data_IF_380833033772
#
_entry.id   IF_380833033772
#
_cell.length_a   1.000
_cell.length_b   1.000
_cell.length_c   1.000
_cell.angle_alpha   90.00
_cell.angle_beta   90.00
_cell.angle_gamma   90.00
#
_symmetry.space_group_name_H-M   'P 1'
#
loop_
_entity.id
_entity.type
_entity.pdbx_description
1 polymer ?
#
# COMPACT_ATOMS: atom_id res chain seq x y z
N UNK A 1 25.43 4.82 9.16
CA UNK A 1 24.17 5.69 8.98
C UNK A 1 23.39 5.32 9.87
N UNK A 2 23.21 6.41 10.74
CA UNK A 2 22.69 6.04 12.05
C UNK A 2 21.21 5.61 12.17
N UNK A 3 20.82 4.54 12.62
CA UNK A 3 19.77 3.58 12.66
C UNK A 3 18.28 4.15 13.10
N UNK A 4 18.62 5.62 12.82
CA UNK A 4 17.30 6.14 12.90
C UNK A 4 16.85 7.24 11.94
N UNK A 5 17.56 7.39 10.80
CA UNK A 5 17.47 8.17 10.08
C UNK A 5 16.42 7.23 8.62
N UNK A 6 15.30 7.70 9.12
CA UNK A 6 14.19 7.47 8.16
C UNK A 6 15.02 8.31 6.14
N UNK A 7 15.13 7.23 5.62
CA UNK A 7 15.11 7.62 4.29
C UNK A 7 14.07 7.74 3.41
N UNK A 8 13.65 8.75 3.90
CA UNK A 8 12.41 9.70 3.03
C UNK A 8 12.37 10.02 2.04
N UNK A 9 11.54 9.47 0.70
CA UNK A 9 12.00 9.66 -0.89
C UNK A 9 10.54 11.20 -0.41
N UNK A 10 10.61 12.30 -0.10
CA UNK A 10 9.68 13.48 -0.45
C UNK A 10 8.86 13.43 -1.61
N UNK A 11 7.51 13.48 -1.87
CA UNK A 11 7.08 13.64 -3.59
C UNK A 11 5.95 14.91 -2.89
N UNK A 12 6.23 15.86 -3.85
CA UNK A 12 5.56 17.26 -3.84
C UNK A 12 4.39 17.16 -4.94
N UNK A 13 3.03 16.98 -4.91
CA UNK A 13 1.52 16.99 -5.74
C UNK A 13 2.32 18.20 -6.49
N UNK A 14 2.37 17.76 -8.14
CA UNK A 14 2.34 19.58 -8.79
C UNK A 14 0.94 19.55 -9.58
N UNK A 15 -0.14 19.05 -9.27
CA UNK A 15 -1.37 19.57 -9.84
C UNK A 15 -1.52 20.27 -9.39
N UNK A 16 -2.05 22.31 -10.09
CA UNK A 16 -2.08 23.18 -9.26
C UNK A 16 -2.98 24.02 -9.91
N UNK A 17 -3.35 23.67 -11.30
CA UNK A 17 -4.11 24.65 -12.47
C UNK A 17 -5.66 24.40 -12.01
N UNK A 18 -6.82 25.13 -12.17
CA UNK A 18 -7.88 25.28 -11.97
C UNK A 18 -8.69 24.84 -13.28
N UNK A 19 -7.80 25.30 -14.51
CA UNK A 19 -8.34 24.97 -15.91
C UNK A 19 -8.56 23.21 -15.84
N UNK A 20 -9.74 22.98 -16.30
CA UNK A 20 -10.14 22.08 -16.48
C UNK A 20 -8.83 20.99 -17.78
N UNK A 21 -8.48 21.29 -18.67
CA UNK A 21 -7.63 20.50 -19.92
C UNK A 21 -6.38 20.93 -18.65
N UNK A 22 -5.76 21.85 -18.11
CA UNK A 22 -4.48 22.18 -17.68
C UNK A 22 -4.14 21.28 -16.73
N UNK A 23 -5.08 20.98 -15.77
CA UNK A 23 -5.17 20.08 -14.68
C UNK A 23 -5.28 18.44 -14.84
N UNK A 24 -6.30 18.02 -15.64
CA UNK A 24 -5.84 17.12 -16.28
C UNK A 24 -4.72 16.35 -16.72
N UNK A 25 -3.97 17.04 -17.98
CA UNK A 25 -2.81 17.15 -18.16
C UNK A 25 -1.32 17.12 -16.39
N UNK A 26 -1.43 18.08 -15.84
CA UNK A 26 -0.57 17.91 -14.47
C UNK A 26 -1.22 16.53 -13.67
N UNK A 27 -2.35 16.48 -13.63
CA UNK A 27 -2.43 14.98 -13.06
C UNK A 27 -2.25 13.82 -14.06
N UNK A 28 -1.59 13.57 -15.40
CA UNK A 28 -0.98 12.38 -16.19
C UNK A 28 0.08 12.99 -16.10
N UNK A 29 1.14 14.05 -15.95
CA UNK A 29 2.35 14.12 -15.40
C UNK A 29 2.89 13.56 -14.09
N UNK A 30 1.73 13.95 -13.24
CA UNK A 30 2.15 13.77 -11.96
C UNK A 30 1.68 12.09 -11.35
N UNK A 31 1.05 11.56 -12.05
CA UNK A 31 0.63 10.36 -12.03
C UNK A 31 1.78 9.20 -13.04
N UNK A 32 2.55 9.78 -13.65
CA UNK A 32 3.57 8.98 -13.86
C UNK A 32 5.15 9.47 -13.35
N UNK A 33 5.39 10.61 -12.71
CA UNK A 33 6.10 10.93 -11.74
C UNK A 33 6.12 10.20 -10.31
N UNK A 34 4.79 9.80 -9.95
CA UNK A 34 4.87 9.36 -8.61
C UNK A 34 4.97 7.94 -9.01
N UNK A 35 4.64 7.18 -9.96
CA UNK A 35 4.87 6.09 -10.15
C UNK A 35 6.02 5.90 -10.54
N UNK A 36 6.75 6.52 -11.22
CA UNK A 36 8.45 6.27 -11.72
C UNK A 36 9.18 6.30 -10.02
N UNK A 37 8.71 7.49 -9.41
CA UNK A 37 9.18 7.42 -8.16
C UNK A 37 8.82 6.31 -6.78
N UNK A 38 8.29 5.67 -7.10
CA UNK A 38 8.18 4.63 -6.60
C UNK A 38 8.88 3.39 -6.74
N UNK A 39 8.98 2.80 -8.03
CA UNK A 39 8.97 2.18 -9.28
C UNK A 39 11.01 2.04 -9.13
N UNK A 40 11.75 3.61 -8.72
CA UNK A 40 12.97 3.08 -9.00
C UNK A 40 13.67 3.09 -7.13
N UNK A 41 12.77 3.64 -6.63
CA UNK A 41 12.96 3.68 -5.22
C UNK A 41 13.21 1.76 -4.81
N UNK A 42 11.98 1.22 -5.49
CA UNK A 42 11.70 -0.41 -5.07
C UNK A 42 12.82 -0.96 -5.61
N UNK A 43 13.23 -0.46 -6.85
CA UNK A 43 14.89 -1.10 -7.90
C UNK A 43 15.72 -0.63 -6.90
N UNK A 44 16.30 0.32 -6.73
CA UNK A 44 17.36 0.68 -5.78
C UNK A 44 17.80 0.08 -4.87
N UNK A 45 16.43 -0.52 -4.31
CA UNK A 45 16.32 -0.63 -2.55
C UNK A 45 16.37 -2.36 -2.80
N UNK A 46 16.38 -2.86 -3.75
CA UNK A 46 15.62 -4.05 -3.53
C UNK A 46 16.05 -5.11 -4.99
N UNK A 47 16.03 -4.08 -5.92
CA UNK A 47 16.35 -4.88 -7.48
C UNK A 47 15.06 -5.66 -8.08
N UNK A 48 15.26 -6.30 -9.28
CA UNK A 48 13.88 -6.76 -9.92
C UNK A 48 13.66 -8.23 -9.87
N UNK A 49 15.11 -8.76 -9.20
CA UNK A 49 15.12 -10.31 -9.47
C UNK A 49 14.94 -10.90 -7.96
N UNK A 50 13.98 -12.47 -8.20
CA UNK A 50 13.63 -13.09 -7.22
C UNK A 50 12.65 -12.52 -6.06
N UNK A 51 11.42 -11.04 -6.93
CA UNK A 51 10.91 -10.09 -5.95
C UNK A 51 9.16 -10.13 -6.43
N UNK A 52 8.15 -9.95 -5.99
CA UNK A 52 7.48 -9.98 -6.03
C UNK A 52 6.24 -8.70 -5.42
N UNK A 53 5.49 -8.42 -5.99
CA UNK A 53 4.87 -6.99 -5.77
C UNK A 53 3.30 -7.51 -5.78
N UNK A 54 2.81 -7.20 -4.36
CA UNK A 54 1.64 -7.57 -4.16
C UNK A 54 0.80 -5.85 -3.48
N UNK A 55 -1.00 -5.69 -4.00
CA UNK A 55 -1.70 -4.08 -4.40
C UNK A 55 -2.51 -5.06 -3.88
N UNK A 56 -3.19 -3.98 -3.21
CA UNK A 56 -4.70 -4.14 -3.06
C UNK A 56 -5.79 -3.40 -4.54
N UNK A 57 -6.86 -4.38 -5.00
CA UNK A 57 -8.03 -3.82 -6.03
C UNK A 57 -8.04 -2.78 -5.81
N UNK A 58 -8.98 -1.96 -6.49
CA UNK A 58 -9.44 -0.80 -6.35
C UNK A 58 -10.81 -0.76 -5.39
N UNK A 59 -10.73 0.41 -4.75
CA UNK A 59 -11.70 0.70 -3.41
C UNK A 59 -13.06 1.05 -4.40
N UNK A 60 -14.12 -0.09 -4.70
CA UNK A 60 -15.11 0.82 -4.92
C UNK A 60 -15.97 1.18 -3.88
N UNK A 61 -15.87 1.80 -2.59
CA UNK A 61 -16.50 2.68 -1.73
C UNK A 61 -15.86 4.26 -2.32
N UNK A 62 -14.81 4.83 -2.74
CA UNK A 62 -14.34 6.06 -3.28
C UNK A 62 -15.65 6.51 -3.97
N UNK A 63 -15.91 7.54 -4.01
CA UNK A 63 -17.28 8.35 -5.00
C UNK A 63 -16.74 9.43 -5.57
N UNK A 64 -17.12 9.83 -6.79
CA UNK A 64 -16.97 10.70 -7.68
C UNK A 64 -15.45 11.00 -8.42
N UNK A 65 -15.15 11.78 -8.15
CA UNK A 65 -13.66 12.69 -9.08
C UNK A 65 -12.11 11.86 -8.22
N UNK A 66 -12.62 11.51 -6.55
CA UNK A 66 -11.68 11.30 -5.80
C UNK A 66 -11.09 9.54 -6.30
N UNK A 67 -12.41 8.59 -6.67
CA UNK A 67 -12.52 7.20 -7.49
C UNK A 67 -11.92 7.71 -8.64
N UNK A 68 -11.63 8.63 -9.79
CA UNK A 68 -11.44 8.07 -11.06
C UNK A 68 -9.72 8.84 -10.97
N UNK A 69 -9.09 10.12 -10.21
CA UNK A 69 -8.18 9.94 -9.35
C UNK A 69 -7.28 8.90 -9.27
N UNK A 70 -7.83 7.94 -8.28
CA UNK A 70 -7.18 6.96 -7.63
C UNK A 70 -7.24 5.78 -8.88
N UNK A 71 -7.72 5.51 -9.52
CA UNK A 71 -7.98 4.66 -10.70
C UNK A 71 -6.85 5.20 -11.73
N UNK A 72 -6.89 6.21 -11.75
CA UNK A 72 -5.38 6.68 -12.64
C UNK A 72 -4.08 6.39 -11.93
N UNK A 73 -4.08 6.99 -11.47
CA UNK A 73 -2.53 6.59 -10.61
C UNK A 73 -2.06 5.57 -10.21
N UNK A 74 -2.76 4.95 -9.99
CA UNK A 74 -2.99 3.34 -9.50
C UNK A 74 -2.68 2.68 -10.73
N UNK A 75 -3.24 2.70 -11.96
CA UNK A 75 -2.84 2.44 -13.75
C UNK A 75 -1.48 2.96 -13.65
N UNK A 76 -1.32 4.07 -13.68
CA UNK A 76 0.28 4.56 -13.76
C UNK A 76 1.22 3.38 -12.86
N UNK A 77 1.17 3.17 -12.02
CA UNK A 77 1.65 2.49 -10.83
C UNK A 77 1.89 1.62 -11.11
N UNK A 78 0.58 0.74 -11.73
CA UNK A 78 0.55 -0.38 -12.22
C UNK A 78 1.53 -1.41 -13.39
N UNK A 79 1.52 -0.07 -14.38
CA UNK A 79 2.08 0.09 -15.86
C UNK A 79 3.55 -0.22 -15.86
N UNK A 80 3.91 0.10 -14.86
CA UNK A 80 5.47 1.05 -14.12
C UNK A 80 5.89 -0.04 -13.73
N UNK A 81 5.14 -0.79 -12.24
CA UNK A 81 5.45 -1.96 -11.97
C UNK A 81 5.57 -3.26 -12.85
N UNK A 82 4.31 -2.98 -13.50
CA UNK A 82 4.39 -4.48 -14.94
C UNK A 82 6.06 -4.49 -15.68
N UNK A 83 5.99 -3.22 -16.84
CA UNK A 83 7.37 -2.89 -16.67
C UNK A 83 8.47 -3.33 -16.31
N UNK A 84 8.66 -2.64 -15.39
CA UNK A 84 9.88 -3.40 -14.64
C UNK A 84 10.04 -4.71 -14.19
N UNK A 85 9.01 -5.47 -13.45
CA UNK A 85 9.22 -6.89 -13.02
C UNK A 85 8.22 -7.61 -13.58
N UNK A 86 7.43 -7.49 -14.33
CA UNK A 86 6.74 -8.22 -15.50
C UNK A 86 5.13 -8.28 -14.81
N UNK A 87 4.15 -9.24 -15.44
CA UNK A 87 3.10 -9.35 -15.10
C UNK A 87 2.91 -10.06 -14.11
N UNK A 88 3.89 -11.54 -14.27
CA UNK A 88 3.63 -12.41 -13.74
C UNK A 88 4.04 -12.24 -11.75
N UNK A 89 4.70 -11.26 -11.90
CA UNK A 89 5.65 -10.95 -10.29
C UNK A 89 4.80 -10.07 -9.90
N UNK A 90 3.33 -9.67 -9.98
CA UNK A 90 2.29 -8.91 -9.61
C UNK A 90 0.79 -9.90 -9.13
N UNK A 91 0.62 -9.33 -7.75
CA UNK A 91 -1.03 -10.05 -7.37
C UNK A 91 -1.66 -8.88 -7.01
N UNK A 92 -2.81 -8.60 -7.62
CA UNK A 92 -3.48 -7.72 -7.22
C UNK A 92 -4.67 -8.74 -6.17
N UNK A 93 -5.17 -8.35 -4.77
CA UNK A 93 -5.91 -8.92 -4.22
C UNK A 93 -7.35 -7.84 -4.20
N UNK A 94 -8.36 -8.76 -3.79
CA UNK A 94 -9.31 -8.03 -3.48
C UNK A 94 -9.62 -7.52 -2.28
N UNK A 95 -10.52 -6.13 -1.78
CA UNK A 95 -10.27 -5.98 -0.31
C UNK A 95 -11.05 -6.71 0.50
N UNK A 96 -11.84 -7.84 0.51
CA UNK A 96 -12.83 -8.19 1.52
C UNK A 96 -12.06 -9.90 1.61
N UNK A 97 -11.49 -9.69 0.65
CA UNK A 97 -10.09 -11.11 0.89
C UNK A 97 -9.10 -10.68 1.68
N UNK A 98 -8.67 -9.63 1.44
CA UNK A 98 -7.63 -8.99 2.92
C UNK A 98 -8.05 -9.17 3.84
N UNK A 99 -9.17 -8.47 4.37
CA UNK A 99 -9.71 -8.04 5.24
C UNK A 99 -10.46 -9.35 5.98
N UNK A 100 -10.67 -10.24 4.92
CA UNK A 100 -11.27 -11.65 5.63
C UNK A 100 -10.12 -12.63 6.66
N UNK A 101 -8.59 -12.23 6.05
CA UNK A 101 -7.26 -12.71 6.81
C UNK A 101 -7.02 -11.98 8.15
N UNK A 102 -7.72 -10.42 8.26
CA UNK A 102 -7.72 -10.22 10.09
C UNK A 102 -9.05 -10.72 10.20
N UNK A 103 -10.07 -12.00 9.42
CA UNK A 103 -10.79 -12.37 10.58
C UNK A 103 -12.13 -12.19 10.23
N UNK A 104 -12.59 -10.88 9.68
CA UNK A 104 -13.67 -10.51 9.25
C UNK A 104 -13.97 -9.49 7.24
N UNK A 105 -14.49 -10.28 6.57
CA UNK A 105 -14.39 -9.67 5.03
C UNK A 105 -14.94 -8.42 4.93
N UNK A 106 -16.00 -7.76 6.12
CA UNK A 106 -16.31 -6.48 5.93
C UNK A 106 -15.49 -5.57 7.03
N UNK A 107 -14.49 -5.61 7.56
CA UNK A 107 -13.61 -5.29 8.79
C UNK A 107 -13.48 -3.50 8.55
N UNK A 108 -13.92 -2.79 9.25
CA UNK A 108 -13.22 -1.46 9.36
C UNK A 108 -11.65 -1.08 9.36
N UNK A 109 -11.22 -0.61 9.52
CA UNK A 109 -9.87 0.22 9.73
C UNK A 109 -9.81 -0.10 11.14
N UNK A 110 -10.58 0.84 12.01
CA UNK A 110 -10.30 0.00 13.52
C UNK A 110 -9.86 -1.65 13.93
N UNK A 111 -10.71 -1.97 13.30
CA UNK A 111 -10.47 -3.39 13.51
C UNK A 111 -9.22 -4.23 12.76
N UNK A 112 -8.54 -3.37 11.65
CA UNK A 112 -7.41 -4.08 10.91
C UNK A 112 -6.68 -3.79 11.47
N UNK A 113 -6.32 -2.31 12.53
CA UNK A 113 -5.23 -2.15 13.07
C UNK A 113 -5.53 -3.10 14.34
N UNK A 114 -6.96 -3.52 14.81
CA UNK A 114 -6.44 -3.86 16.25
C UNK A 114 -6.32 -5.46 16.26
N UNK A 115 -6.50 -5.97 14.62
CA UNK A 115 -6.16 -7.16 14.20
C UNK A 115 -4.66 -7.56 14.36
N UNK A 116 -3.79 -6.54 13.73
CA UNK A 116 -2.55 -6.43 13.86
C UNK A 116 -1.81 -6.34 15.30
N UNK A 117 -2.28 -5.69 16.26
CA UNK A 117 -2.00 -5.39 17.53
C UNK A 117 -1.87 -6.65 18.19
N UNK A 118 -3.14 -7.41 17.59
CA UNK A 118 -3.69 -8.67 18.34
C UNK A 118 -2.39 -10.08 17.72
N UNK A 119 -1.77 -9.66 16.70
CA UNK A 119 -1.24 -10.69 15.96
C UNK A 119 -1.50 -11.59 15.39
N UNK A 120 -2.83 -11.85 14.41
CA UNK A 120 -3.98 -12.80 14.43
C UNK A 120 -3.08 -13.91 14.03
N UNK A 121 -1.98 -13.65 13.01
CA UNK A 121 -0.88 -14.46 12.20
C UNK A 121 -0.39 -15.24 13.22
N UNK A 122 0.03 -14.78 14.48
CA UNK A 122 1.31 -15.04 14.90
C UNK A 122 2.93 -15.15 14.86
N UNK A 123 2.90 -14.34 13.61
CA UNK A 123 3.76 -13.75 12.99
C UNK A 123 4.84 -13.40 13.98
N UNK A 124 6.16 -14.03 14.06
CA UNK A 124 7.22 -13.83 14.97
C UNK A 124 8.29 -13.13 13.91
N UNK A 125 8.69 -12.29 13.14
CA UNK A 125 8.72 -11.37 12.38
C UNK A 125 8.19 -10.22 12.89
N UNK A 126 6.68 -9.90 12.58
CA UNK A 126 5.73 -8.51 12.98
C UNK A 126 6.56 -7.98 14.28
N UNK A 127 6.10 -9.06 15.29
CA UNK A 127 6.83 -9.09 16.34
C UNK A 127 8.08 -8.24 16.89
N UNK A 128 8.53 -8.59 16.14
CA UNK A 128 10.39 -7.78 16.05
C UNK A 128 10.37 -6.37 15.86
N UNK A 129 9.38 -5.71 14.84
CA UNK A 129 9.50 -4.40 14.11
C UNK A 129 8.83 -3.55 15.32
N UNK A 130 9.36 -2.12 15.01
CA UNK A 130 9.50 -1.29 15.83
C UNK A 130 8.04 -0.68 15.50
N UNK A 131 7.49 -0.52 14.52
CA UNK A 131 5.97 -0.33 14.75
C UNK A 131 5.02 -1.31 15.46
N UNK A 132 5.38 -2.56 14.98
CA UNK A 132 4.07 -3.62 15.66
C UNK A 132 4.16 -2.98 17.39
N UNK A 133 5.73 -2.92 17.97
CA UNK A 133 5.98 -2.73 19.31
C UNK A 133 5.37 -1.55 19.98
N UNK A 134 5.46 -0.18 18.59
CA UNK A 134 4.77 0.99 19.03
C UNK A 134 3.40 1.09 19.42
N UNK A 135 2.73 0.30 18.39
CA UNK A 135 1.12 0.40 17.94
C UNK A 135 0.62 -0.65 20.08
N UNK A 136 1.73 -0.89 20.59
CA UNK A 136 1.01 -2.26 22.05
C UNK A 136 0.29 -0.96 22.93
N UNK A 137 -0.43 -1.30 23.50
CA UNK A 137 -1.52 -0.73 24.59
C UNK A 137 -1.46 0.82 24.07
N UNK A 138 -1.96 1.24 22.81
CA UNK A 138 -2.36 2.06 22.02
C UNK A 138 -3.79 1.71 21.87
N UNK A 139 -4.78 2.59 22.40
CA UNK A 139 -6.05 2.72 21.60
C UNK A 139 -6.15 3.78 20.40
N UNK A 140 -7.14 3.13 19.00
CA UNK A 140 -6.87 3.07 18.25
C UNK A 140 -8.42 2.81 17.62
N UNK A 141 -9.60 2.82 18.77
CA UNK A 141 -11.04 3.27 18.66
C UNK A 141 -11.67 4.16 18.33
N UNK A 142 -11.05 5.43 18.14
CA UNK A 142 -11.52 6.59 17.68
C UNK A 142 -10.81 7.32 16.90
N UNK A 143 -9.37 7.13 16.95
CA UNK A 143 -8.45 7.47 15.80
C UNK A 143 -7.53 7.06 15.74
N UNK A 144 -7.12 6.48 13.87
CA UNK A 144 -5.53 5.75 13.58
C UNK A 144 -5.14 7.08 13.26
N UNK A 145 -3.84 7.18 13.67
CA UNK A 145 -2.91 8.40 13.07
C UNK A 145 -2.49 7.81 11.96
N UNK A 146 -2.00 8.63 11.30
CA UNK A 146 -1.70 8.29 9.40
C UNK A 146 -0.15 8.30 9.85
N UNK A 147 0.66 7.06 8.92
CA UNK A 147 -0.08 6.18 8.16
C UNK A 147 -0.01 5.17 8.67
N UNK A 148 -0.51 4.88 9.59
CA UNK A 148 -0.43 3.28 10.42
C UNK A 148 -1.72 2.35 9.67
N UNK A 149 -2.70 3.02 9.59
CA UNK A 149 -3.76 2.20 8.96
C UNK A 149 -3.29 1.46 7.21
N UNK A 150 -2.94 2.57 6.42
CA UNK A 150 -1.98 2.53 5.22
C UNK A 150 -0.80 0.86 5.27
N UNK A 151 -0.43 0.97 6.46
CA UNK A 151 1.04 0.39 6.71
C UNK A 151 0.51 -1.44 7.22
N UNK A 152 -0.95 -1.25 7.90
CA UNK A 152 -1.33 -1.98 8.04
C UNK A 152 -2.07 -2.94 7.14
N UNK A 153 -2.96 -2.01 6.25
CA UNK A 153 -3.07 -2.83 4.98
C UNK A 153 -2.21 -3.64 4.50
N UNK A 154 -1.08 -3.19 3.69
CA UNK A 154 0.22 -3.37 2.82
C UNK A 154 0.93 -4.81 4.19
N UNK A 155 0.35 -4.84 5.31
CA UNK A 155 0.92 -6.06 6.14
C UNK A 155 -0.33 -7.29 5.94
N UNK A 156 -1.38 -6.88 5.76
CA UNK A 156 -2.45 -8.00 5.82
C UNK A 156 -1.94 -8.37 3.75
N UNK A 157 -2.01 -7.97 2.87
CA UNK A 157 -1.73 -7.71 1.78
C UNK A 157 -0.56 -8.50 1.93
N UNK A 158 0.70 -8.44 2.10
CA UNK A 158 1.66 -9.74 2.13
C UNK A 158 1.43 -10.32 3.01
N UNK A 159 0.69 -10.55 3.80
CA UNK A 159 0.78 -12.49 3.85
C UNK A 159 -0.43 -12.57 3.37
N UNK A 160 -1.54 -12.19 2.50
CA UNK A 160 -2.13 -13.06 1.74
C UNK A 160 -1.18 -13.08 0.12
N UNK A 161 -0.36 -12.58 0.01
CA UNK A 161 0.46 -13.39 -0.64
C UNK A 161 1.43 -14.63 -0.51
N UNK A 162 2.34 -14.62 0.68
CA UNK A 162 2.71 -15.72 1.36
C UNK A 162 1.49 -16.81 1.44
N UNK A 163 0.63 -16.63 1.73
CA UNK A 163 -0.92 -17.80 1.81
C UNK A 163 -0.51 -18.65 0.31
N UNK A 164 -0.98 -17.60 -0.73
CA UNK A 164 -0.96 -18.25 -1.99
C UNK A 164 0.20 -18.82 -2.46
N UNK A 165 1.22 -18.60 -2.08
CA UNK A 165 2.38 -19.01 -2.36
C UNK A 165 2.42 -20.81 -1.38
N UNK A 166 2.30 -20.88 -0.66
CA UNK A 166 1.88 -21.98 0.26
C UNK A 166 1.18 -22.99 -0.26
N UNK A 167 -0.29 -22.67 -1.43
CA UNK A 167 -1.02 -23.36 -1.87
C UNK A 167 -0.30 -23.89 -3.33
N UNK A 168 0.60 -23.53 -3.90
CA UNK A 168 1.12 -23.41 -4.88
C UNK A 168 1.96 -24.78 -4.73
#
# INVERSE_FOLDING_TARGET
MDNKTILGFPYYRQVKDKDFLLREREKLTDGQNIADLISNILITLYGTEDHRVALEGFSYGSKGNSFIDIVQYNTFLRNEIVNSWGVENISIYQPSHVKKLAGKGNANKHYMVKAFQDDVFNDSDLRKTKLWKWTQGKDFTEKIPKPIDDLVDAYFILNANKKKESEQ
#
